data_IF_640548902432
#
_entry.id   IF_640548902432
#
_cell.length_a   1.000
_cell.length_b   1.000
_cell.length_c   1.000
_cell.angle_alpha   90.00
_cell.angle_beta   90.00
_cell.angle_gamma   90.00
#
_symmetry.space_group_name_H-M   'P 1'
#
loop_
_entity.id
_entity.type
_entity.pdbx_description
1 polymer ?
#
# COMPACT_ATOMS: atom_id res chain seq x y z
N UNK A 1 -3.17 -14.29 3.59
CA UNK A 1 -3.41 -12.51 3.70
C UNK A 1 -2.93 -11.66 2.88
N UNK A 2 -3.54 -11.56 1.62
CA UNK A 2 -3.51 -10.37 0.39
C UNK A 2 -4.61 -9.86 0.55
N UNK A 3 -6.40 -10.37 0.97
CA UNK A 3 -7.22 -9.56 1.30
C UNK A 3 -6.65 -8.42 2.22
N UNK A 4 -5.80 -8.28 3.05
CA UNK A 4 -6.19 -7.00 4.10
C UNK A 4 -5.14 -5.68 3.48
N UNK A 5 -4.21 -6.56 2.84
CA UNK A 5 -3.21 -5.50 1.68
C UNK A 5 -4.25 -5.09 0.78
N UNK A 6 -4.92 -5.65 0.12
CA UNK A 6 -5.56 -4.84 -0.84
C UNK A 6 -6.88 -3.55 -0.26
N UNK A 7 -7.46 -4.17 0.84
CA UNK A 7 -7.99 -3.44 2.00
C UNK A 7 -7.49 -2.26 1.98
N UNK A 8 -6.26 -2.05 2.32
CA UNK A 8 -5.91 -0.75 2.84
C UNK A 8 -5.06 -0.04 1.65
N UNK A 9 -4.79 -0.97 0.68
CA UNK A 9 -4.76 0.25 -0.39
C UNK A 9 -6.12 0.97 -1.44
N UNK A 10 -7.04 0.34 -1.13
CA UNK A 10 -8.52 0.82 -1.38
C UNK A 10 -8.74 1.89 -0.48
N UNK A 11 -8.25 1.85 1.30
CA UNK A 11 -8.77 2.99 1.93
C UNK A 11 -7.64 4.18 1.46
N UNK A 12 -6.65 3.67 1.53
CA UNK A 12 -5.61 5.08 1.26
C UNK A 12 -5.68 5.31 0.04
N UNK A 13 -6.12 4.53 -0.92
CA UNK A 13 -6.13 5.72 -2.93
C UNK A 13 -6.97 5.83 -2.86
N UNK A 14 -8.20 5.66 -2.59
CA UNK A 14 -9.79 5.63 -2.39
C UNK A 14 -10.19 5.01 -3.69
N UNK A 15 -9.39 3.44 -3.86
CA UNK A 15 -9.98 2.40 -4.68
C UNK A 15 -9.68 2.85 -6.24
N UNK A 16 -9.71 3.90 -6.78
CA UNK A 16 -9.26 4.16 -8.24
C UNK A 16 -8.77 5.53 -8.63
N UNK A 17 -8.05 5.58 -7.64
CA UNK A 17 -7.21 7.53 -7.59
C UNK A 17 -5.80 7.30 -7.07
N UNK A 18 -4.62 7.33 -8.25
CA UNK A 18 -3.71 7.50 -8.02
C UNK A 18 -3.67 9.17 -8.12
N UNK A 19 -2.53 9.61 -6.84
CA UNK A 19 -2.38 10.58 -6.59
C UNK A 19 -1.52 11.73 -7.67
N UNK A 20 -0.95 10.39 -8.71
CA UNK A 20 0.17 11.03 -9.88
C UNK A 20 -0.11 9.86 -11.25
N UNK A 21 0.03 11.25 -11.99
CA UNK A 21 0.28 10.53 -13.95
C UNK A 21 1.04 10.04 -14.06
N UNK A 22 0.88 9.27 -15.11
CA UNK A 22 2.25 8.11 -16.16
C UNK A 22 2.43 6.68 -14.93
N UNK A 23 2.79 5.84 -16.25
CA UNK A 23 2.92 4.38 -15.66
C UNK A 23 3.90 4.30 -14.06
N UNK A 24 5.19 4.88 -15.29
CA UNK A 24 6.56 4.85 -13.89
C UNK A 24 5.83 5.18 -12.32
N UNK A 25 5.50 6.99 -12.62
CA UNK A 25 5.20 7.21 -10.93
C UNK A 25 4.10 6.74 -10.14
N UNK A 26 2.94 5.99 -11.29
CA UNK A 26 2.41 5.18 -10.47
C UNK A 26 2.59 3.84 -9.49
N UNK A 27 3.70 3.34 -10.47
CA UNK A 27 4.39 2.10 -10.44
C UNK A 27 5.03 2.39 -8.94
N UNK A 28 6.14 3.58 -8.78
CA UNK A 28 6.41 4.19 -7.85
C UNK A 28 5.47 4.57 -6.30
N UNK A 29 4.59 5.10 -6.51
CA UNK A 29 3.33 5.08 -5.68
C UNK A 29 2.73 4.22 -5.10
N UNK A 30 2.66 2.91 -5.80
CA UNK A 30 1.68 1.36 -5.42
C UNK A 30 2.86 0.84 -4.77
N UNK A 31 4.17 0.81 -5.26
CA UNK A 31 5.39 0.17 -4.64
C UNK A 31 5.59 1.10 -3.25
N UNK A 32 5.39 2.42 -3.13
CA UNK A 32 5.98 2.92 -1.36
C UNK A 32 4.69 2.64 -0.65
N UNK A 33 3.22 2.36 -1.14
CA UNK A 33 2.08 1.89 -0.66
C UNK A 33 2.15 0.95 -0.05
N UNK A 34 2.62 -0.41 -0.57
CA UNK A 34 2.91 -1.58 -0.21
C UNK A 34 4.05 -1.79 0.69
N UNK A 35 4.99 -0.97 0.59
CA UNK A 35 5.89 -1.36 1.88
C UNK A 35 5.42 -0.43 3.16
N UNK A 36 4.86 0.10 2.72
CA UNK A 36 4.19 1.09 4.47
C UNK A 36 3.25 -0.36 5.26
N UNK A 37 2.19 -1.05 4.31
CA UNK A 37 1.73 -1.59 4.64
C UNK A 37 2.49 -3.22 5.22
N UNK A 38 3.41 -3.29 4.66
CA UNK A 38 4.89 -4.35 4.75
C UNK A 38 5.12 -4.07 6.12
N UNK A 39 5.91 -2.92 6.25
CA UNK A 39 6.39 -2.22 7.52
C UNK A 39 5.54 -2.24 8.87
N UNK A 40 4.06 -2.00 8.53
CA UNK A 40 3.10 -1.95 9.48
C UNK A 40 3.13 -3.55 9.61
N UNK A 41 2.93 -4.61 8.82
CA UNK A 41 3.20 -5.94 9.00
C UNK A 41 4.40 -6.41 9.81
N UNK A 42 5.44 -5.84 9.54
CA UNK A 42 6.47 -5.92 10.77
C UNK A 42 6.30 -5.89 11.95
N UNK A 43 6.16 -4.51 11.87
CA UNK A 43 6.29 -3.95 13.62
C UNK A 43 5.53 -4.40 14.41
N UNK A 44 3.88 -5.22 13.94
CA UNK A 44 2.88 -6.03 14.57
C UNK A 44 2.94 -7.48 14.35
N UNK A 45 4.74 -7.66 14.04
CA UNK A 45 4.83 -8.94 13.66
C UNK A 45 5.84 -8.88 15.46
N UNK A 46 7.00 -7.63 15.66
CA UNK A 46 7.77 -7.21 16.14
C UNK A 46 7.24 -7.28 17.84
N UNK A 47 6.08 -6.40 17.88
CA UNK A 47 5.55 -6.21 18.96
C UNK A 47 4.93 -7.67 19.38
N UNK A 48 4.39 -8.84 19.09
CA UNK A 48 4.44 -9.54 19.80
C UNK A 48 5.36 -10.74 20.11
#
# INVERSE_FOLDING_TARGET
DVEPVFGFLKANLRFTRFSVRGKSKVENEMGLALMAVNLRKFTAKQLR
#
